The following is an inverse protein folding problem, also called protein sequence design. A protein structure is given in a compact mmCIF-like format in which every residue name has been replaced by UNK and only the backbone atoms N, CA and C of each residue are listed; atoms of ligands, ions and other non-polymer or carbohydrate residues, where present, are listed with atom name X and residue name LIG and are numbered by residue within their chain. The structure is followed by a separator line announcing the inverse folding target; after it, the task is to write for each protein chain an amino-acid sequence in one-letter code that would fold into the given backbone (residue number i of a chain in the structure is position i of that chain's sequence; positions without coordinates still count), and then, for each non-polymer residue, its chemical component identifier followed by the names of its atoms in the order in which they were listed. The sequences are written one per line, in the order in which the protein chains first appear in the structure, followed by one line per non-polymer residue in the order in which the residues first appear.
data_IF_232486955281
#
_entry.id   IF_232486955281
#
_cell.length_a   1.000
_cell.length_b   1.000
_cell.length_c   1.000
_cell.angle_alpha   90.00
_cell.angle_beta   90.00
_cell.angle_gamma   90.00
#
_symmetry.space_group_name_H-M   'P 1'
#
loop_
_entity.id
_entity.type
_entity.pdbx_description
1 polymer ?
#
# COMPACT_ATOMS: atom_id res chain seq x y z
N UNK A 1 23.11 -1.31 13.57
CA UNK A 1 23.35 -2.40 12.99
C UNK A 1 23.45 -2.51 11.16
N UNK A 2 24.20 -2.92 10.95
CA UNK A 2 24.73 -2.93 9.69
C UNK A 2 23.60 -3.86 8.48
N UNK A 3 23.12 -3.46 7.89
CA UNK A 3 22.15 -3.68 6.74
C UNK A 3 21.98 -5.06 6.52
N UNK A 4 22.98 -5.89 6.04
CA UNK A 4 23.37 -7.31 5.81
C UNK A 4 22.88 -7.96 7.14
N UNK A 5 23.36 -7.94 8.36
CA UNK A 5 22.84 -8.50 9.81
C UNK A 5 21.45 -8.04 10.19
N UNK A 6 20.43 -7.05 9.37
CA UNK A 6 19.22 -6.60 9.34
C UNK A 6 18.45 -7.80 8.46
N UNK A 7 19.08 -7.82 7.07
CA UNK A 7 18.19 -8.76 6.46
C UNK A 7 18.56 -10.17 7.31
N UNK A 8 19.47 -10.74 7.13
CA UNK A 8 19.82 -12.12 7.80
C UNK A 8 19.00 -12.33 9.28
N UNK A 9 18.73 -11.14 9.95
CA UNK A 9 18.02 -11.52 11.33
C UNK A 9 16.51 -10.97 10.96
N UNK A 10 16.14 -10.40 10.19
CA UNK A 10 14.92 -10.63 9.53
C UNK A 10 14.17 -12.08 8.93
N UNK A 11 14.95 -12.31 8.10
CA UNK A 11 14.51 -13.36 7.29
C UNK A 11 14.47 -14.90 8.32
N UNK A 12 15.12 -14.80 9.58
CA UNK A 12 15.47 -15.76 10.38
C UNK A 12 14.63 -15.50 11.46
N UNK A 13 13.90 -14.24 11.91
CA UNK A 13 13.02 -14.13 12.56
C UNK A 13 11.36 -15.23 12.75
N UNK A 14 10.57 -15.23 13.50
CA UNK A 14 9.42 -16.12 13.40
C UNK A 14 8.02 -15.46 13.90
N UNK A 15 8.17 -13.88 14.08
CA UNK A 15 7.01 -13.08 14.18
C UNK A 15 6.94 -11.92 13.77
N UNK A 16 5.85 -11.12 13.73
CA UNK A 16 5.83 -10.28 13.24
C UNK A 16 6.68 -8.62 14.24
N UNK A 17 6.52 -8.90 15.30
CA UNK A 17 6.87 -8.34 16.24
C UNK A 17 8.32 -8.33 16.24
N UNK A 18 8.90 -9.28 16.04
CA UNK A 18 10.52 -9.35 16.25
C UNK A 18 11.09 -8.59 15.11
N UNK A 19 10.14 -8.82 13.72
CA UNK A 19 10.58 -8.17 12.62
C UNK A 19 10.55 -6.43 12.59
N UNK A 20 9.62 -6.23 13.68
CA UNK A 20 9.12 -4.79 13.72
C UNK A 20 10.19 -4.26 14.67
N UNK A 21 10.74 -4.88 15.53
CA UNK A 21 11.73 -4.63 16.67
C UNK A 21 12.94 -4.64 16.08
N UNK A 22 13.74 -5.63 15.22
CA UNK A 22 14.71 -5.35 14.65
C UNK A 22 14.64 -4.40 13.33
N UNK A 23 13.53 -4.10 12.87
CA UNK A 23 13.00 -2.89 12.23
C UNK A 23 13.24 -1.22 12.83
N UNK A 24 12.80 -1.25 13.77
CA UNK A 24 12.97 -0.02 14.97
C UNK A 24 14.75 0.18 15.04
N UNK A 25 15.44 -0.82 15.60
CA UNK A 25 16.54 -0.96 15.32
C UNK A 25 17.28 -0.16 14.59
N UNK A 26 17.28 -0.93 13.35
CA UNK A 26 17.56 -0.72 12.00
C UNK A 26 17.92 1.29 11.46
N UNK A 27 16.84 1.10 11.77
CA UNK A 27 15.92 2.60 11.45
C UNK A 27 16.59 3.90 12.50
N UNK A 28 16.78 3.42 14.14
CA UNK A 28 17.37 4.56 15.02
C UNK A 28 18.75 4.36 15.03
N UNK A 29 19.50 3.89 14.12
CA UNK A 29 20.80 3.91 13.77
C UNK A 29 21.06 5.12 12.57
N UNK A 30 20.12 5.27 12.29
CA UNK A 30 19.89 6.44 10.97
C UNK A 30 19.29 7.89 11.89
N UNK A 31 18.92 7.90 13.32
CA UNK A 31 18.21 8.95 14.18
C UNK A 31 16.88 8.82 13.89
N UNK A 32 15.89 7.83 13.17
CA UNK A 32 14.78 7.92 13.32
C UNK A 32 14.14 6.63 14.21
N UNK A 33 13.62 7.64 15.45
CA UNK A 33 13.03 6.43 16.13
C UNK A 33 11.64 6.16 16.07
N UNK A 34 10.56 6.81 15.62
CA UNK A 34 9.03 6.90 15.38
C UNK A 34 8.97 6.27 13.82
N UNK A 35 8.21 5.18 14.10
CA UNK A 35 8.01 5.33 12.61
C UNK A 35 6.39 4.75 12.41
N UNK A 36 5.57 4.08 11.55
CA UNK A 36 4.39 4.05 10.99
C UNK A 36 4.21 2.89 9.85
N UNK A 37 3.78 2.02 10.17
CA UNK A 37 3.12 0.70 8.92
C UNK A 37 1.41 0.91 8.67
N UNK A 38 1.69 1.51 7.59
CA UNK A 38 0.20 1.77 7.06
C UNK A 38 -0.29 0.89 5.66
N UNK A 39 -1.45 0.01 5.53
CA UNK A 39 -2.12 -0.04 4.62
C UNK A 39 -2.56 0.93 3.62
N UNK A 40 -1.91 1.21 2.46
CA UNK A 40 -2.99 2.38 1.41
C UNK A 40 -3.73 1.79 1.15
N UNK A 41 -3.23 1.04 0.26
CA UNK A 41 -4.68 0.63 -0.49
C UNK A 41 -3.91 -1.58 -0.74
N UNK A 42 -5.02 -1.75 -0.89
CA UNK A 42 -5.24 -3.71 -1.37
C UNK A 42 -3.83 -4.44 -0.35
N UNK A 43 -3.75 -4.14 0.45
CA UNK A 43 -3.27 -5.06 1.62
C UNK A 43 -4.13 -5.61 2.39
N UNK A 44 -3.11 -6.94 2.63
CA UNK A 44 -4.56 -8.06 3.05
C UNK A 44 -4.70 -7.81 4.76
N UNK A 45 -3.96 -7.28 5.54
CA UNK A 45 -4.47 -6.41 7.08
C UNK A 45 -4.72 -4.79 6.38
N UNK A 46 -6.34 -4.67 6.45
CA UNK A 46 -6.63 -3.53 6.39
C UNK A 46 -7.16 -2.85 7.88
N UNK A 47 -6.35 -3.01 8.82
CA UNK A 47 -6.58 -2.42 10.16
C UNK A 47 -6.32 -0.72 9.77
N UNK A 48 -7.17 -0.35 10.57
CA UNK A 48 -6.98 1.28 10.76
C UNK A 48 -6.81 1.83 12.22
N UNK A 49 -5.50 2.58 12.02
CA UNK A 49 -5.50 3.44 11.00
C UNK A 49 -3.89 3.01 10.32
N UNK A 50 -3.26 1.88 10.84
CA UNK A 50 -1.76 1.53 10.72
C UNK A 50 -2.03 -0.42 11.36
N UNK A 51 -1.09 -0.83 10.46
CA UNK A 51 -0.92 -2.25 10.60
C UNK A 51 0.78 -2.08 11.93
N UNK A 52 1.40 -1.73 12.06
CA UNK A 52 2.53 -1.37 12.91
C UNK A 52 2.60 -0.22 13.26
N UNK A 53 3.09 0.42 14.58
CA UNK A 53 3.16 1.66 14.93
C UNK A 53 4.61 2.05 16.14
N UNK A 54 5.29 3.04 16.19
CA UNK A 54 6.15 3.49 17.31
C UNK A 54 5.51 5.34 17.64
N UNK A 55 4.44 5.94 16.88
CA UNK A 55 4.00 6.86 16.91
C UNK A 55 3.02 6.94 18.17
N UNK A 56 2.75 8.37 18.84
CA UNK A 56 2.33 8.35 20.12
C UNK A 56 0.54 7.95 19.82
N UNK A 57 0.06 7.25 20.75
CA UNK A 57 -1.43 7.33 20.49
C UNK A 57 -1.94 8.74 20.69
N UNK A 58 -1.94 9.52 21.28
CA UNK A 58 -2.53 10.88 21.24
C UNK A 58 -1.99 11.47 19.88
N UNK A 59 -1.23 11.60 19.10
CA UNK A 59 -1.12 12.22 17.82
C UNK A 59 -2.17 11.23 16.67
N UNK A 60 -2.08 9.94 17.22
CA UNK A 60 -3.32 8.93 16.27
C UNK A 60 -4.36 9.36 16.61
N UNK A 61 -5.33 9.72 17.35
CA UNK A 61 -6.06 10.00 18.09
C UNK A 61 -6.66 11.11 17.45
N UNK A 62 -6.03 12.32 17.85
CA UNK A 62 -5.77 13.67 17.25
C UNK A 62 -5.89 13.19 15.63
N UNK A 63 -4.76 12.72 14.96
CA UNK A 63 -4.53 12.27 12.94
C UNK A 63 -6.38 12.00 12.82
N UNK A 64 -6.80 11.06 13.63
CA UNK A 64 -8.68 10.25 13.27
C UNK A 64 -9.31 11.33 13.60
N UNK A 65 -9.52 11.96 14.97
CA UNK A 65 -10.65 12.81 14.82
C UNK A 65 -10.59 14.55 14.01
N UNK A 66 -9.39 14.67 13.51
CA UNK A 66 -9.05 15.61 11.95
C UNK A 66 -9.40 15.38 10.82
N UNK A 67 -9.61 14.21 10.70
CA UNK A 67 -10.15 13.79 9.55
C UNK A 67 -8.78 13.55 8.68
N UNK A 68 -7.55 13.07 8.80
CA UNK A 68 -6.17 13.99 8.17
C UNK A 68 -5.64 12.33 7.05
N UNK A 69 -6.20 11.39 7.85
CA UNK A 69 -6.47 9.80 7.24
C UNK A 69 -6.66 10.04 5.44
N UNK A 70 -7.35 10.86 5.32
CA UNK A 70 -7.44 10.95 3.57
C UNK A 70 -6.89 12.40 2.80
N UNK A 71 -6.83 13.26 3.69
CA UNK A 71 -6.52 14.45 3.29
C UNK A 71 -5.01 15.05 3.51
N UNK A 72 -4.49 13.98 4.54
CA UNK A 72 -2.35 13.70 4.70
C UNK A 72 -1.75 13.86 3.44
N UNK A 73 -1.01 15.06 2.91
CA UNK A 73 -0.46 15.14 1.81
C UNK A 73 1.04 14.02 1.61
N UNK A 74 1.14 13.69 2.47
CA UNK A 74 2.32 12.71 2.39
C UNK A 74 1.63 11.24 2.10
N UNK A 75 0.51 11.03 2.96
CA UNK A 75 -0.52 9.77 2.31
C UNK A 75 -0.64 9.42 0.74
N UNK A 76 -0.96 10.93 0.66
CA UNK A 76 -1.37 10.79 -0.87
C UNK A 76 -0.33 10.68 -1.96
N UNK A 77 1.00 11.23 -1.72
CA UNK A 77 2.04 11.38 -2.53
C UNK A 77 2.16 9.55 -2.29
N UNK A 78 2.31 8.69 -1.78
CA UNK A 78 2.57 7.80 -0.91
C UNK A 78 2.23 6.65 -2.18
N UNK A 79 0.49 7.12 -2.76
CA UNK A 79 0.00 6.10 -3.82
C UNK A 79 0.12 6.18 -4.90
N UNK A 80 1.22 7.44 -5.31
CA UNK A 80 1.65 7.89 -6.58
C UNK A 80 3.27 7.72 -6.64
N UNK A 81 3.81 7.87 -5.62
CA UNK A 81 5.80 8.34 -5.75
C UNK A 81 5.54 6.91 -5.97
N UNK A 82 6.83 6.04 -6.54
CA UNK A 82 8.29 4.79 -6.15
C UNK A 82 9.14 5.10 -5.42
N UNK A 83 9.45 6.22 -4.95
CA UNK A 83 10.12 6.87 -4.19
C UNK A 83 10.22 7.54 -2.76
N UNK A 84 11.49 7.04 -2.25
CA UNK A 84 10.74 7.88 -0.99
C UNK A 84 11.46 8.89 -0.76
N UNK A 85 10.75 10.15 -0.46
CA UNK A 85 10.84 11.14 0.28
C UNK A 85 10.55 11.90 1.88
N UNK A 86 10.94 13.35 2.06
CA UNK A 86 10.91 14.04 3.16
C UNK A 86 9.28 14.28 3.21
N UNK A 87 8.94 14.35 4.17
CA UNK A 87 7.48 14.92 4.07
C UNK A 87 7.38 16.35 3.80
N UNK A 88 8.07 17.05 4.16
CA UNK A 88 8.00 18.60 3.63
C UNK A 88 8.19 18.50 2.41
N UNK A 89 8.63 17.75 1.41
CA UNK A 89 8.54 17.84 -0.13
C UNK A 89 6.93 17.37 -0.97
N UNK A 90 6.38 16.42 0.35
CA UNK A 90 5.27 16.40 0.00
C UNK A 90 3.88 17.56 0.11
N UNK A 91 4.21 18.58 0.73
CA UNK A 91 3.51 20.02 1.29
C UNK A 91 3.76 20.90 -0.37
N UNK A 92 2.61 20.73 -1.07
CA UNK A 92 2.45 21.79 -2.01
C UNK A 92 2.52 23.47 -1.72
N UNK A 93 3.30 23.85 -2.40
CA UNK A 93 3.59 25.73 -1.71
C UNK A 93 2.32 26.30 -1.84
N UNK A 94 1.83 26.50 -1.13
CA UNK A 94 0.61 27.58 -0.80
C UNK A 94 -0.64 26.81 -0.10
N UNK A 95 -0.51 25.55 0.25
CA UNK A 95 -1.50 24.82 0.35
C UNK A 95 -1.20 24.76 2.38
N UNK A 96 -1.68 25.76 3.28
CA UNK A 96 -1.54 26.20 4.68
C UNK A 96 -2.37 24.63 5.14
N UNK A 97 -3.33 23.72 4.84
CA UNK A 97 -4.03 22.59 5.34
C UNK A 97 -2.79 21.68 5.56
N UNK A 98 -1.76 21.33 4.70
CA UNK A 98 -1.11 20.07 4.45
C UNK A 98 0.59 20.62 5.08
N UNK A 99 0.74 22.09 5.42
CA UNK A 99 1.58 22.74 6.23
C UNK A 99 1.06 22.58 7.89
N UNK A 100 0.11 22.75 7.81
CA UNK A 100 -0.91 22.44 9.46
C UNK A 100 -0.74 21.15 9.95
N UNK A 101 -1.03 20.37 9.39
CA UNK A 101 -0.42 19.02 9.40
C UNK A 101 0.88 18.62 10.10
N UNK A 102 1.91 18.99 9.55
CA UNK A 102 3.76 18.75 9.62
C UNK A 102 4.10 19.23 11.07
N UNK A 103 3.44 20.31 10.83
CA UNK A 103 4.09 21.35 12.35
C UNK A 103 2.84 20.68 13.41
N UNK A 104 1.61 20.22 13.58
CA UNK A 104 1.28 19.95 14.41
C UNK A 104 1.63 17.89 14.86
N UNK A 105 2.57 17.15 13.80
CA UNK A 105 3.13 16.43 13.89
C UNK A 105 4.58 16.76 14.66
N UNK A 106 5.27 17.43 14.65
CA UNK A 106 6.58 18.07 15.37
C UNK A 106 5.63 18.41 16.78
N UNK A 107 4.63 19.00 17.06
CA UNK A 107 4.60 18.99 18.53
C UNK A 107 4.36 18.02 19.37
N UNK A 108 3.98 16.68 19.06
CA UNK A 108 3.81 15.58 19.19
C UNK A 108 5.29 14.65 19.01
N UNK A 109 5.87 15.59 18.36
CA UNK A 109 7.59 14.78 18.52
C UNK A 109 7.57 14.06 17.43
N UNK A 110 7.24 14.31 16.14
CA UNK A 110 6.70 13.30 14.95
C UNK A 110 7.90 14.69 14.17
N UNK A 111 9.52 14.80 14.11
CA UNK A 111 10.07 15.62 13.29
C UNK A 111 11.04 15.21 12.22
N UNK A 112 11.40 15.93 11.29
CA UNK A 112 12.31 15.65 10.43
C UNK A 112 12.05 13.95 9.24
N UNK A 113 10.56 13.91 9.19
CA UNK A 113 9.77 12.83 8.99
C UNK A 113 10.33 12.46 7.61
N UNK A 114 10.43 11.13 7.01
CA UNK A 114 11.03 10.54 5.91
C UNK A 114 9.45 9.47 5.62
N UNK A 115 9.46 9.25 4.27
CA UNK A 115 8.00 8.64 3.73
C UNK A 115 8.57 7.72 2.57
N UNK A 116 8.26 6.51 3.02
CA UNK A 116 8.82 5.15 1.80
C UNK A 116 7.37 4.71 1.44
N UNK A 117 7.02 5.14 0.42
CA UNK A 117 5.52 3.89 -0.48
C UNK A 117 7.13 2.32 -0.77
N UNK A 118 5.81 1.49 -0.89
CA UNK A 118 6.18 0.55 -0.90
C UNK A 118 4.65 -0.03 -1.98
N UNK A 119 5.42 -0.49 -3.94
CA UNK A 119 3.75 -0.76 -4.17
C UNK A 119 3.94 -2.43 -4.65
N UNK A 120 3.28 -3.56 -4.34
CA UNK A 120 3.21 -5.04 -4.03
C UNK A 120 2.38 -5.01 -5.23
N UNK A 121 2.35 -6.56 -5.40
CA UNK A 121 1.06 -7.38 -6.25
C UNK A 121 -0.19 -6.91 -6.14
N UNK A 122 -1.25 -7.34 -7.55
CA UNK A 122 -2.24 -7.02 -7.52
C UNK A 122 -2.83 -5.20 -7.02
N UNK A 123 -1.52 -4.05 -7.14
CA UNK A 123 -1.94 -2.81 -6.97
C UNK A 123 -1.81 -2.71 -4.86
N UNK A 124 -1.46 -3.47 -4.75
CA UNK A 124 -0.87 -3.50 -3.40
C UNK A 124 -0.30 -2.24 -3.34
N UNK A 125 -0.37 -1.02 -2.45
CA UNK A 125 0.75 -0.04 -1.39
C UNK A 125 0.14 -0.13 0.02
N UNK A 126 1.83 0.51 0.22
CA UNK A 126 1.99 0.36 1.50
C UNK A 126 2.83 1.67 1.85
N UNK A 127 2.73 2.18 2.80
CA UNK A 127 3.48 3.44 3.30
C UNK A 127 4.08 3.13 4.52
N UNK A 128 5.40 3.32 4.79
CA UNK A 128 5.93 3.77 6.07
C UNK A 128 6.71 5.33 6.35
N UNK A 129 5.85 6.04 7.38
CA UNK A 129 6.13 7.04 7.70
C UNK A 129 7.74 6.73 8.94
N UNK A 130 8.40 7.64 8.75
CA UNK A 130 9.50 7.73 9.68
C UNK A 130 9.41 8.98 10.50
N UNK A 131 9.77 9.00 11.89
CA UNK A 131 9.95 10.59 12.32
C UNK A 131 11.39 10.15 13.33
N UNK A 132 11.77 11.59 13.41
CA UNK A 132 12.86 11.81 15.05
C UNK A 132 11.91 12.66 15.91
N UNK A 133 12.74 11.62 17.79
CA UNK A 133 11.93 12.60 18.55
C UNK A 133 13.02 13.86 18.51
N UNK A 134 14.03 13.92 18.25
CA UNK A 134 15.08 14.89 18.76
C UNK A 134 14.83 15.35 17.46
N UNK A 135 15.08 15.26 16.39
CA UNK A 135 14.96 15.96 15.31
C UNK A 135 16.43 16.22 15.06
N UNK A 136 17.03 17.26 14.18
CA UNK A 136 18.38 17.59 13.20
C UNK A 136 18.69 16.67 12.72
N UNK A 137 17.97 15.71 11.80
CA UNK A 137 18.38 14.70 10.72
C UNK A 137 18.37 15.64 8.92
N UNK A 138 19.65 15.07 8.69
CA UNK A 138 19.19 15.51 7.29
C UNK A 138 18.61 13.93 6.45
N UNK A 139 17.63 14.04 6.05
CA UNK A 139 17.25 12.77 6.13
C UNK A 139 17.55 12.56 4.85
N UNK A 140 17.78 13.33 3.67
CA UNK A 140 18.05 12.85 2.49
C UNK A 140 19.08 12.39 2.07
N UNK A 141 20.07 12.08 3.03
CA UNK A 141 21.30 10.86 2.60
C UNK A 141 20.86 9.84 3.55
N UNK A 142 19.41 9.64 3.80
CA UNK A 142 19.42 8.80 4.54
C UNK A 142 18.07 7.81 3.61
N UNK A 143 17.72 8.02 2.58
CA UNK A 143 16.64 7.98 2.03
C UNK A 143 16.43 6.21 1.16
N UNK A 144 17.56 6.30 0.49
CA UNK A 144 18.19 5.39 0.19
C UNK A 144 18.19 3.95 1.22
N UNK A 145 18.72 4.24 1.95
CA UNK A 145 18.73 3.36 3.12
C UNK A 145 17.55 3.30 3.96
N UNK A 146 16.75 4.30 4.20
CA UNK A 146 15.30 3.98 4.50
C UNK A 146 14.81 2.74 3.95
N UNK A 147 14.68 3.34 2.16
CA UNK A 147 13.75 2.47 1.02
C UNK A 147 14.07 0.70 1.51
N UNK A 148 16.00 0.82 1.17
CA UNK A 148 16.31 -1.14 1.84
C UNK A 148 15.43 -1.29 2.61
N UNK A 149 16.19 -0.37 3.73
CA UNK A 149 15.15 -1.17 5.14
C UNK A 149 13.43 -1.54 5.31
N UNK A 150 12.85 -0.72 4.35
CA UNK A 150 11.39 -0.74 4.45
C UNK A 150 10.95 -2.12 3.63
N UNK A 151 11.65 -2.17 2.46
CA UNK A 151 11.30 -3.24 1.69
C UNK A 151 11.67 -4.16 2.30
N UNK A 152 12.83 -4.54 3.04
CA UNK A 152 13.14 -6.12 3.62
C UNK A 152 12.27 -6.07 4.63
N UNK A 153 12.11 -5.22 5.69
CA UNK A 153 10.92 -4.57 6.92
C UNK A 153 9.42 -5.68 6.23
N UNK A 154 8.74 -4.90 4.83
CA UNK A 154 7.90 -5.13 4.47
C UNK A 154 7.67 -7.04 3.92
N UNK A 155 8.56 -7.17 3.47
CA UNK A 155 8.89 -8.75 2.77
C UNK A 155 8.86 -9.55 3.50
N UNK A 156 9.76 -9.04 4.64
CA UNK A 156 9.91 -10.30 5.85
C UNK A 156 8.24 -10.54 7.08
N UNK A 157 7.80 -9.27 7.23
CA UNK A 157 7.10 -9.05 7.94
C UNK A 157 5.61 -9.64 6.90
N UNK A 158 5.38 -9.38 5.85
CA UNK A 158 4.33 -10.16 5.17
C UNK A 158 4.14 -11.68 4.95
N UNK A 159 5.46 -11.66 4.68
CA UNK A 159 5.89 -13.70 4.93
C UNK A 159 5.44 -14.27 6.18
N UNK A 160 5.46 -13.26 7.31
CA UNK A 160 4.68 -14.50 8.50
C UNK A 160 3.38 -13.60 8.67
N UNK A 161 2.51 -13.06 8.00
CA UNK A 161 1.47 -12.75 7.89
C UNK A 161 0.43 -14.02 6.99
N UNK A 162 -0.40 -15.01 7.74
CA UNK A 162 -1.47 -15.78 7.15
C UNK A 162 -1.23 -15.27 5.45
N UNK A 163 -1.24 -16.24 4.78
CA UNK A 163 -1.83 -15.48 3.56
C UNK A 163 -3.37 -15.66 3.37
N UNK A 164 -3.69 -14.49 3.55
CA UNK A 164 -5.55 -14.20 3.34
C UNK A 164 -5.75 -15.67 2.25
N UNK A 165 -6.64 -16.48 2.49
CA UNK A 165 -7.23 -17.43 1.85
C UNK A 165 -7.64 -16.42 0.73
N UNK A 166 -7.12 -16.14 -0.34
CA UNK A 166 -7.72 -15.49 -1.84
C UNK A 166 -7.88 -16.77 -2.42
N UNK A 167 -9.41 -16.81 -1.71
CA UNK A 167 -9.87 -18.33 -2.83
C UNK A 167 -9.50 -18.56 -4.11
N UNK A 168 -8.47 -19.36 -4.47
CA UNK A 168 -8.22 -18.33 -6.06
C UNK A 168 -9.32 -18.11 -6.81
N UNK A 169 -9.65 -17.07 -7.40
CA UNK A 169 -10.87 -17.24 -8.02
C UNK A 169 -9.96 -17.67 -9.58
N UNK A 170 -10.50 -18.62 -10.18
CA UNK A 170 -10.30 -18.85 -11.45
C UNK A 170 -11.12 -18.59 -12.49
N UNK A 171 -10.80 -17.98 -13.28
CA UNK A 171 -11.20 -17.08 -14.18
C UNK A 171 -10.67 -18.48 -14.96
N UNK A 172 -11.56 -18.56 -16.33
CA UNK A 172 -10.81 -19.50 -17.60
C UNK A 172 -10.71 -18.72 -18.34
N UNK A 173 -9.92 -19.07 -19.44
CA UNK A 173 -9.03 -18.42 -20.78
C UNK A 173 -10.11 -17.44 -21.28
N UNK A 174 -11.40 -18.11 -21.82
CA UNK A 174 -12.19 -17.67 -22.42
C UNK A 174 -12.80 -16.48 -21.74
N UNK A 175 -13.29 -17.07 -19.97
CA UNK A 175 -13.60 -15.76 -19.73
C UNK A 175 -12.96 -14.51 -18.83
N UNK A 176 -11.69 -14.55 -19.25
CA UNK A 176 -10.41 -13.74 -19.01
C UNK A 176 -10.56 -13.23 -20.13
N UNK A 177 -10.68 -13.21 -21.32
CA UNK A 177 -10.28 -12.59 -22.63
C UNK A 177 -11.94 -11.75 -22.87
N UNK A 178 -12.90 -12.09 -22.46
CA UNK A 178 -14.19 -11.33 -22.86
C UNK A 178 -13.86 -10.31 -21.65
N UNK A 179 -13.36 -10.78 -20.14
CA UNK A 179 -13.38 -9.58 -19.48
C UNK A 179 -12.39 -8.53 -19.56
N UNK A 180 -11.28 -8.90 -20.49
CA UNK A 180 -10.23 -8.12 -21.23
C UNK A 180 -11.01 -7.20 -22.00
N UNK A 181 -11.95 -7.33 -22.77
CA UNK A 181 -12.55 -6.48 -24.16
C UNK A 181 -13.67 -5.65 -22.99
N UNK A 182 -14.20 -6.30 -22.55
CA UNK A 182 -15.04 -5.92 -21.57
C UNK A 182 -14.33 -4.79 -21.15
N UNK A 183 -13.15 -4.61 -20.09
CA UNK A 183 -12.53 -3.41 -19.73
C UNK A 183 -12.11 -2.47 -20.86
N UNK A 184 -12.02 -3.04 -22.01
CA UNK A 184 -11.78 -1.99 -23.02
C UNK A 184 -13.12 -1.07 -23.58
N UNK A 185 -13.95 -1.52 -22.45
CA UNK A 185 -15.26 -0.64 -23.20
C UNK A 185 -16.07 -1.27 -24.35
N UNK A 186 -15.67 -2.77 -24.97
CA UNK A 186 -16.54 -3.32 -25.61
C UNK A 186 -17.83 -3.93 -24.94
N UNK A 187 -18.95 -3.84 -26.45
CA UNK A 187 -20.83 -4.72 -26.36
C UNK A 187 -20.41 -5.77 -26.12
N UNK A 188 -21.08 -6.57 -25.51
CA UNK A 188 -21.14 -8.13 -26.03
C UNK A 188 -21.64 -8.58 -27.11
N UNK A 189 -22.19 -8.24 -28.31
CA UNK A 189 -21.97 -8.22 -29.70
C UNK A 189 -20.43 -8.20 -30.33
N UNK A 190 -20.06 -6.57 -29.61
CA UNK A 190 -18.74 -6.29 -30.45
C UNK A 190 -17.72 -7.69 -29.71
N UNK A 191 -17.72 -8.08 -28.50
CA UNK A 191 -17.12 -9.19 -28.00
C UNK A 191 -17.31 -10.46 -29.23
N UNK A 192 -19.01 -10.80 -28.93
CA UNK A 192 -18.75 -11.44 -30.05
C UNK A 192 -17.85 -11.54 -31.55
N UNK A 193 -18.24 -10.58 -32.37
CA UNK A 193 -17.77 -10.32 -33.19
C UNK A 193 -16.26 -10.54 -33.34
N UNK A 194 -15.89 -10.18 -32.53
CA UNK A 194 -14.15 -10.40 -31.95
C UNK A 194 -13.80 -11.58 -31.77
N UNK A 195 -14.37 -12.43 -31.00
CA UNK A 195 -14.28 -13.78 -30.68
C UNK A 195 -14.60 -14.86 -31.53
N UNK A 196 -15.08 -14.48 -32.30
CA UNK A 196 -16.16 -15.06 -33.27
C UNK A 196 -17.19 -16.18 -32.39
N UNK A 197 -17.67 -16.00 -31.13
CA UNK A 197 -18.73 -16.60 -31.01
C UNK A 197 -20.07 -15.31 -30.61
N UNK A 198 -21.36 -16.10 -30.52
CA UNK A 198 -22.89 -15.52 -30.10
C UNK A 198 -22.82 -14.60 -29.15
N UNK A 199 -23.71 -13.83 -29.23
CA UNK A 199 -23.70 -12.83 -27.91
C UNK A 199 -24.22 -13.49 -26.75
N UNK A 200 -25.05 -13.97 -27.14
CA UNK A 200 -25.39 -14.86 -26.03
C UNK A 200 -24.46 -15.44 -25.57
N UNK A 201 -23.43 -16.26 -25.61
CA UNK A 201 -22.86 -16.91 -24.91
C UNK A 201 -21.53 -16.05 -24.43
N UNK A 202 -21.38 -14.66 -24.97
CA UNK A 202 -20.60 -14.03 -23.99
C UNK A 202 -21.11 -13.30 -22.68
N UNK A 203 -22.95 -13.29 -22.44
CA UNK A 203 -23.19 -13.09 -21.81
C UNK A 203 -23.90 -13.83 -20.70
N UNK A 204 -23.60 -15.62 -21.26
CA UNK A 204 -23.30 -16.65 -20.68
C UNK A 204 -22.11 -16.70 -19.62
N UNK A 205 -21.10 -16.55 -20.12
CA UNK A 205 -19.21 -16.35 -19.71
C UNK A 205 -19.62 -15.73 -18.99
N UNK A 206 -20.37 -13.98 -19.20
CA UNK A 206 -20.67 -12.88 -18.21
C UNK A 206 -21.17 -12.77 -16.96
N UNK A 207 -21.76 -14.30 -16.77
CA UNK A 207 -23.16 -14.54 -15.63
C UNK A 207 -22.13 -15.31 -14.64
N UNK A 208 -20.93 -15.95 -15.74
CA UNK A 208 -20.30 -17.39 -14.62
C UNK A 208 -19.48 -16.27 -14.18
N UNK A 209 -18.76 -15.50 -14.55
CA UNK A 209 -18.08 -14.15 -14.43
C UNK A 209 -18.32 -13.71 -13.17
N UNK A 210 -19.73 -13.23 -12.92
CA UNK A 210 -20.19 -12.33 -12.17
C UNK A 210 -20.40 -13.39 -10.38
N UNK A 211 -20.68 -14.34 -10.99
CA UNK A 211 -20.64 -15.36 -9.44
C UNK A 211 -19.55 -15.59 -9.75
N UNK A 212 -18.37 -15.78 -9.94
CA UNK A 212 -17.13 -16.13 -9.56
C UNK A 212 -16.63 -15.24 -8.51
N UNK A 213 -16.89 -13.76 -9.48
CA UNK A 213 -16.45 -12.67 -8.86
C UNK A 213 -17.51 -12.30 -7.57
N UNK A 214 -18.40 -12.55 -7.29
CA UNK A 214 -19.64 -12.13 -6.41
C UNK A 214 -19.82 -10.94 -5.95
N UNK A 215 -19.93 -10.51 -7.88
CA UNK A 215 -20.50 -9.07 -7.92
C UNK A 215 -21.73 -8.98 -9.37
N UNK A 216 -22.33 -7.94 -9.75
CA UNK A 216 -23.48 -7.65 -10.07
C UNK A 216 -23.31 -7.62 -11.22
N UNK A 217 -22.47 -6.55 -11.86
CA UNK A 217 -22.36 -5.88 -13.35
C UNK A 217 -20.84 -5.82 -13.66
N UNK A 218 -21.01 -5.39 -15.02
CA UNK A 218 -19.59 -5.81 -15.97
C UNK A 218 -18.64 -4.76 -15.56
N UNK A 219 -18.54 -3.39 -15.02
CA UNK A 219 -17.86 -2.70 -14.45
C UNK A 219 -17.12 -3.29 -12.80
N UNK A 220 -18.31 -3.17 -12.05
CA UNK A 220 -18.04 -3.89 -10.99
C UNK A 220 -16.88 -5.17 -11.44
N UNK A 221 -17.16 -6.34 -12.03
CA UNK A 221 -16.30 -7.48 -12.64
C UNK A 221 -14.36 -7.27 -13.12
N UNK A 222 -15.03 -6.08 -13.91
CA UNK A 222 -14.06 -5.16 -14.48
C UNK A 222 -12.73 -4.59 -13.83
N UNK A 223 -13.58 -3.88 -12.48
CA UNK A 223 -12.55 -3.46 -11.48
C UNK A 223 -12.29 -4.62 -10.56
N UNK A 224 -13.05 -5.18 -9.88
CA UNK A 224 -12.35 -6.59 -9.06
C UNK A 224 -11.42 -7.38 -9.77
N UNK A 225 -11.63 -7.63 -10.68
CA UNK A 225 -10.68 -8.41 -11.75
C UNK A 225 -9.42 -7.93 -11.38
N UNK A 226 -9.20 -6.86 -11.96
CA UNK A 226 -8.08 -5.98 -11.92
C UNK A 226 -7.06 -5.53 -10.62
N UNK A 227 -8.14 -5.53 -9.72
CA UNK A 227 -7.66 -5.38 -8.14
C UNK A 227 -7.35 -7.12 -7.70
N UNK A 228 -7.89 -7.91 -7.98
CA UNK A 228 -7.26 -9.18 -8.23
C UNK A 228 -6.18 -9.92 -8.72
N UNK A 229 -5.59 -9.09 -9.84
CA UNK A 229 -4.81 -9.63 -10.75
C UNK A 229 -4.68 -10.32 -11.52
N UNK A 230 -6.05 -10.89 -11.86
CA UNK A 230 -7.06 -11.90 -12.92
C UNK A 230 -6.61 -11.17 -14.69
N UNK A 231 -6.66 -9.76 -14.62
CA UNK A 231 -6.54 -9.42 -16.23
C UNK A 231 -6.00 -8.32 -15.73
N UNK A 232 -5.59 -7.58 -16.71
CA UNK A 232 -4.63 -6.48 -17.18
C UNK A 232 -4.63 -6.00 -18.42
N UNK A 233 -5.10 -4.59 -18.34
CA UNK A 233 -5.57 -3.74 -19.61
C UNK A 233 -4.39 -3.00 -20.08
#
# INVERSE_FOLDING_TARGET
MRIDDYIEATNQSKSQDDVFALFQSAAASLGYDRMMYRALRNHPDTTLPCVAKTYPEEWIAHYVAKGYVDTDPVGVRMLVSGLPFLWWEAVQKGNRHAGTILNEAEEFGLKDGAAVPIHGPNGECVGIGFASTTGGIDGRSSLSKLQLMAVQFHTAYSALTQPRQLTAIHLTPREREILLWCGRGKSSWAIGEILHIAENSVEWHLKNIFRKLSVDSRVTAVVKALHLGLIFL
#
